data_IF_203559165535
#
_entry.id   IF_203559165535
#
_cell.length_a   1.000
_cell.length_b   1.000
_cell.length_c   1.000
_cell.angle_alpha   90.00
_cell.angle_beta   90.00
_cell.angle_gamma   90.00
#
_symmetry.space_group_name_H-M   'P 1'
#
loop_
_entity.id
_entity.type
_entity.pdbx_description
1 polymer ?
#
# COMPACT_ATOMS: atom_id res chain seq x y z
N UNK A 1 -8.51 19.72 7.61
CA UNK A 1 -8.42 18.37 6.53
C UNK A 1 -7.76 17.39 8.11
N UNK A 2 -8.44 16.42 8.50
CA UNK A 2 -7.42 15.26 9.37
C UNK A 2 -7.00 13.98 8.41
N UNK A 3 -6.35 13.53 8.97
CA UNK A 3 -5.38 12.15 8.21
C UNK A 3 -5.15 11.32 9.29
N UNK A 4 -4.91 9.96 8.89
CA UNK A 4 -4.35 9.13 9.53
C UNK A 4 -3.80 8.34 9.12
N UNK A 5 -2.52 8.31 9.53
CA UNK A 5 -0.87 7.73 9.34
C UNK A 5 -1.01 6.65 10.80
N UNK A 6 -0.32 5.21 9.67
CA UNK A 6 -0.20 4.09 9.99
C UNK A 6 0.95 3.30 9.71
N UNK A 7 1.86 3.50 10.91
CA UNK A 7 3.25 2.55 10.95
C UNK A 7 3.14 1.24 10.77
N UNK A 8 3.87 0.20 9.84
CA UNK A 8 3.58 -1.41 9.83
C UNK A 8 4.71 -1.69 9.57
N UNK A 9 5.02 -2.43 10.03
CA UNK A 9 6.29 -3.48 9.98
C UNK A 9 6.17 -5.10 10.17
N UNK A 10 5.70 -4.98 9.18
CA UNK A 10 4.87 -7.15 9.24
C UNK A 10 6.22 -8.23 9.29
N UNK A 11 6.45 -8.74 9.40
CA UNK A 11 7.59 -10.13 9.62
C UNK A 11 8.33 -10.30 8.22
N UNK A 12 7.01 -10.46 7.78
CA UNK A 12 6.88 -10.81 6.10
C UNK A 12 5.72 -9.53 5.08
N UNK A 13 5.54 -9.80 3.89
CA UNK A 13 4.67 -9.14 3.11
C UNK A 13 4.72 -9.73 1.80
N UNK A 14 3.39 -10.00 1.24
CA UNK A 14 3.31 -10.36 -0.11
C UNK A 14 1.98 -9.67 -0.58
N UNK A 15 2.09 -8.83 -1.55
CA UNK A 15 1.35 -8.12 -2.38
C UNK A 15 1.02 -8.57 -3.60
N UNK A 16 0.03 -9.49 -4.07
CA UNK A 16 -0.09 -10.01 -5.15
C UNK A 16 0.07 -9.27 -6.65
N UNK A 17 1.08 -9.51 -7.14
CA UNK A 17 1.02 -8.77 -8.40
C UNK A 17 -0.27 -10.08 -9.58
N UNK A 18 -1.40 -9.19 -9.69
CA UNK A 18 -2.18 -10.17 -10.23
C UNK A 18 -2.00 -10.37 -11.70
N UNK A 19 -1.05 -9.36 -12.67
CA UNK A 19 -0.72 -9.97 -14.02
C UNK A 19 -0.04 -10.70 -14.50
N UNK A 20 0.70 -11.52 -13.03
CA UNK A 20 1.75 -12.22 -13.20
C UNK A 20 0.71 -14.14 -13.19
N UNK A 21 1.12 -14.83 -14.00
CA UNK A 21 0.60 -16.31 -13.83
C UNK A 21 1.72 -16.82 -13.27
N UNK A 22 2.96 -16.97 -13.99
CA UNK A 22 3.55 -18.06 -13.47
C UNK A 22 4.42 -18.08 -12.08
N UNK A 23 4.68 -16.69 -11.85
CA UNK A 23 5.54 -16.22 -10.32
C UNK A 23 4.17 -15.56 -9.75
N UNK A 24 4.15 -15.99 -8.30
CA UNK A 24 3.27 -15.05 -7.47
C UNK A 24 4.42 -14.17 -7.18
N UNK A 25 4.59 -12.74 -8.13
CA UNK A 25 5.16 -11.51 -7.93
C UNK A 25 4.52 -10.95 -6.48
N UNK A 26 5.48 -9.92 -6.20
CA UNK A 26 4.80 -9.50 -5.06
C UNK A 26 5.52 -7.62 -5.72
N UNK A 27 4.06 -6.66 -5.20
CA UNK A 27 4.51 -5.23 -5.35
C UNK A 27 5.37 -5.25 -3.75
N UNK A 28 6.42 -3.84 -3.85
CA UNK A 28 7.38 -3.73 -2.69
C UNK A 28 6.23 -2.73 -1.45
N UNK A 29 5.03 -2.28 -1.84
CA UNK A 29 4.66 -1.61 -0.86
C UNK A 29 3.14 -2.20 -1.27
N UNK A 30 2.08 -2.21 -0.16
CA UNK A 30 1.00 -2.33 0.02
C UNK A 30 -0.03 -1.42 -1.24
N UNK A 31 -0.26 -2.06 -1.97
CA UNK A 31 -1.70 -0.91 -3.11
C UNK A 31 -2.87 -0.56 -2.68
N UNK A 32 -3.02 0.61 -3.03
CA UNK A 32 -4.84 1.11 -2.14
C UNK A 32 -5.74 0.04 -1.84
N UNK A 33 -6.10 -0.89 -3.04
CA UNK A 33 -6.93 -1.48 -2.42
C UNK A 33 -6.77 -2.43 -1.26
N UNK A 34 -5.24 -2.89 -1.08
CA UNK A 34 -5.04 -4.14 -0.13
C UNK A 34 -5.18 -3.11 1.46
N UNK A 35 -4.62 -2.00 1.41
CA UNK A 35 -4.02 -0.98 2.54
C UNK A 35 -5.67 -0.63 2.95
N UNK A 36 -6.52 -0.30 2.61
CA UNK A 36 -8.03 0.05 2.60
C UNK A 36 -8.94 -0.92 3.09
N UNK A 37 -8.31 -2.41 2.26
CA UNK A 37 -9.35 -3.43 2.88
C UNK A 37 -8.88 -3.73 4.32
N UNK A 38 -7.34 -3.60 4.74
CA UNK A 38 -6.99 -3.69 5.88
C UNK A 38 -8.19 -2.86 6.63
N UNK A 39 -7.95 -1.64 6.92
CA UNK A 39 -9.08 -0.94 7.57
C UNK A 39 -10.27 -1.61 7.42
N UNK A 40 -11.13 -2.08 5.96
CA UNK A 40 -12.15 -2.45 6.51
C UNK A 40 -12.25 -3.96 6.88
N UNK A 41 -10.95 -4.92 7.51
CA UNK A 41 -11.23 -5.63 8.03
C UNK A 41 -11.03 -5.37 9.81
N UNK A 42 -10.39 -4.40 9.87
CA UNK A 42 -9.83 -3.86 10.83
C UNK A 42 -11.57 -3.60 11.95
N UNK A 43 -12.08 -2.85 11.14
CA UNK A 43 -13.91 -2.38 11.45
C UNK A 43 -14.88 -2.95 11.48
N UNK A 44 -14.20 -4.34 10.74
CA UNK A 44 -15.43 -5.49 10.44
C UNK A 44 -16.59 -4.95 9.29
N UNK A 45 -16.13 -4.60 8.20
CA UNK A 45 -17.14 -4.04 7.50
C UNK A 45 -17.07 -5.39 6.42
N UNK A 46 -18.63 -5.99 5.84
CA UNK A 46 -18.99 -6.60 4.45
C UNK A 46 -17.85 -5.68 2.96
N UNK A 47 -18.06 -6.34 2.23
CA UNK A 47 -17.95 -6.28 0.82
C UNK A 47 -18.19 -4.44 0.52
N UNK A 48 -19.16 -4.63 0.80
CA UNK A 48 -20.06 -3.26 0.21
C UNK A 48 -19.81 -2.09 0.96
N UNK A 49 -19.18 -2.24 2.67
CA UNK A 49 -18.88 -1.28 3.34
C UNK A 49 -17.32 -1.01 3.10
N UNK A 50 -16.69 -2.04 2.42
CA UNK A 50 -14.95 -1.96 1.80
C UNK A 50 -15.53 -1.10 0.86
N UNK A 51 -16.55 -0.99 0.08
CA UNK A 51 -16.72 -0.37 -1.28
C UNK A 51 -16.45 1.31 -1.01
N UNK A 52 -17.69 1.49 -0.34
CA UNK A 52 -17.61 2.95 0.78
C UNK A 52 -16.26 3.50 1.14
N UNK A 53 -15.24 2.49 1.94
CA UNK A 53 -13.78 3.03 2.51
C UNK A 53 -13.40 3.55 1.14
N UNK A 54 -13.48 3.16 -0.20
CA UNK A 54 -13.12 2.89 -1.29
C UNK A 54 -13.00 4.31 -1.86
N UNK A 55 -14.16 4.54 -1.95
CA UNK A 55 -14.83 6.31 -2.28
C UNK A 55 -14.47 7.06 -1.38
N UNK A 56 -14.12 7.01 0.17
CA UNK A 56 -14.75 8.02 0.90
C UNK A 56 -12.80 8.05 1.14
N UNK A 57 -11.79 7.60 0.92
CA UNK A 57 -10.26 7.54 1.90
C UNK A 57 -9.50 7.60 0.72
N UNK A 58 -9.12 8.59 0.47
CA UNK A 58 -7.41 8.81 -0.22
C UNK A 58 -6.58 8.25 0.33
N UNK A 59 -5.93 7.47 -0.28
CA UNK A 59 -4.21 6.87 0.28
C UNK A 59 -2.93 7.06 -0.46
N UNK A 60 -1.98 7.41 0.43
CA UNK A 60 -0.58 7.28 -0.53
C UNK A 60 -0.05 6.86 0.68
N UNK A 61 1.23 6.28 0.35
CA UNK A 61 2.68 5.60 1.04
C UNK A 61 3.62 6.00 0.58
N UNK A 62 4.37 5.59 1.99
CA UNK A 62 5.56 6.01 2.08
C UNK A 62 6.70 4.60 2.29
N UNK A 63 7.09 4.38 1.51
CA UNK A 63 8.46 2.38 1.86
C UNK A 63 9.24 3.27 2.34
N UNK A 64 10.04 2.90 3.84
CA UNK A 64 10.61 3.65 4.71
C UNK A 64 12.06 2.08 4.37
N UNK A 65 11.78 1.03 4.80
CA UNK A 65 12.63 0.15 3.95
C UNK A 65 11.52 -1.07 3.27
N UNK A 66 11.89 -1.26 2.22
CA UNK A 66 11.68 -2.26 1.39
C UNK A 66 11.60 -3.75 2.11
N UNK A 67 12.45 -3.85 2.68
CA UNK A 67 13.18 -4.96 3.68
C UNK A 67 13.93 -6.00 2.71
N UNK A 68 14.06 -7.45 2.78
CA UNK A 68 14.89 -8.44 2.30
C UNK A 68 13.90 -9.18 1.39
N UNK A 69 14.08 -9.08 0.22
CA UNK A 69 13.02 -9.64 -0.99
C UNK A 69 13.94 -10.73 -1.09
N UNK A 70 12.66 -11.94 -1.03
CA UNK A 70 13.36 -13.19 -1.30
C UNK A 70 11.88 -13.80 -2.34
N UNK A 71 12.56 -15.53 -2.69
CA UNK A 71 11.70 -16.18 -3.07
C UNK A 71 11.61 -17.67 -2.78
N UNK A 72 10.17 -18.21 -2.34
CA UNK A 72 9.96 -19.18 -1.48
C UNK A 72 9.56 -20.27 -2.90
N UNK A 73 9.85 -20.95 -2.99
CA UNK A 73 9.19 -22.33 -3.74
C UNK A 73 8.54 -23.33 -3.03
N UNK A 74 7.01 -23.08 -3.25
CA UNK A 74 6.19 -24.17 -2.47
C UNK A 74 5.16 -24.98 -4.11
N UNK A 75 5.37 -26.28 -3.67
CA UNK A 75 4.56 -27.32 -3.92
C UNK A 75 2.91 -27.32 -3.83
N UNK A 76 2.31 -27.07 -4.52
CA UNK A 76 0.70 -26.54 -4.35
C UNK A 76 0.02 -27.88 -5.29
N UNK A 77 -1.09 -28.41 -4.48
CA UNK A 77 -2.06 -29.31 -4.80
C UNK A 77 -2.85 -28.73 -6.10
N UNK A 78 -3.03 -28.76 -7.37
CA UNK A 78 -3.81 -27.86 -8.05
C UNK A 78 -4.74 -28.87 -8.33
N UNK A 79 -5.17 -29.27 -8.71
CA UNK A 79 -6.02 -30.97 -8.90
C UNK A 79 -5.84 -32.15 -9.17
N UNK A 80 -6.88 -32.88 -9.32
CA UNK A 80 -6.49 -34.84 -9.46
C UNK A 80 -5.85 -35.25 -10.37
N UNK A 81 -6.17 -34.53 -11.46
CA UNK A 81 -5.65 -34.38 -12.98
C UNK A 81 -4.35 -33.78 -12.96
N UNK A 82 -3.90 -32.97 -12.19
CA UNK A 82 -2.47 -32.37 -11.99
C UNK A 82 -2.12 -32.06 -10.54
N UNK A 83 -1.66 -33.36 -9.49
CA UNK A 83 -1.97 -33.25 -8.72
C UNK A 83 -0.75 -32.25 -7.91
N UNK A 84 0.28 -32.29 -8.58
CA UNK A 84 1.81 -30.93 -7.97
C UNK A 84 2.10 -30.00 -9.26
N UNK A 85 1.69 -28.97 -8.88
CA UNK A 85 2.52 -27.75 -9.33
C UNK A 85 3.43 -26.93 -8.79
N UNK A 86 4.88 -26.56 -9.27
CA UNK A 86 5.55 -25.79 -8.06
C UNK A 86 5.19 -24.28 -8.34
N UNK A 87 5.21 -23.35 -7.40
CA UNK A 87 5.10 -21.77 -7.68
C UNK A 87 5.59 -21.35 -6.99
N UNK A 88 6.64 -19.94 -7.56
CA UNK A 88 7.32 -19.58 -6.70
C UNK A 88 6.19 -18.45 -6.54
N UNK A 89 7.06 -17.97 -4.94
CA UNK A 89 6.25 -16.61 -4.64
C UNK A 89 7.05 -15.71 -4.22
N UNK A 90 7.25 -14.49 -4.04
CA UNK A 90 7.70 -13.27 -4.01
C UNK A 90 7.49 -12.82 -2.18
N UNK A 91 8.59 -12.52 -1.61
CA UNK A 91 8.17 -12.03 -0.59
C UNK A 91 8.88 -10.98 0.02
N UNK A 92 8.60 -10.21 1.02
CA UNK A 92 9.75 -9.88 1.21
C UNK A 92 9.50 -8.86 2.63
N UNK A 93 11.11 -9.55 3.40
CA UNK A 93 11.25 -9.93 4.72
C UNK A 93 11.28 -8.77 5.36
N UNK A 94 10.57 -8.33 6.50
CA UNK A 94 10.95 -7.17 7.52
C UNK A 94 10.69 -5.84 7.02
N UNK A 95 9.87 -5.55 5.93
CA UNK A 95 9.52 -4.20 5.44
C UNK A 95 9.08 -2.84 6.73
N UNK A 96 9.06 -1.86 6.38
CA UNK A 96 8.56 -0.73 7.04
C UNK A 96 7.92 0.27 6.22
N UNK A 97 6.86 0.56 6.30
CA UNK A 97 5.97 1.10 5.27
C UNK A 97 5.32 2.25 6.15
N UNK A 98 4.87 3.50 6.09
CA UNK A 98 3.99 4.27 6.56
C UNK A 98 2.74 4.66 5.43
N UNK A 99 1.48 4.58 5.79
CA UNK A 99 0.61 4.42 5.32
C UNK A 99 -0.31 5.59 5.20
N UNK A 100 -0.80 6.30 4.53
CA UNK A 100 -1.00 7.72 4.67
C UNK A 100 -2.57 7.44 3.94
N UNK A 101 -3.93 7.85 5.61
CA UNK A 101 -4.91 8.27 4.81
C UNK A 101 -5.69 9.70 4.90
N UNK A 102 -6.59 10.52 3.78
CA UNK A 102 -7.27 11.01 4.40
C UNK A 102 -8.76 11.38 3.65
N UNK A 103 -9.70 11.53 4.81
CA UNK A 103 -11.36 11.57 4.46
C UNK A 103 -11.72 12.29 4.89
N UNK A 104 -13.14 11.91 5.14
CA UNK A 104 -14.11 12.31 6.60
C UNK A 104 -13.42 12.04 7.71
N UNK A 105 -14.04 13.20 8.70
CA UNK A 105 -13.52 12.86 10.41
C UNK A 105 -14.02 11.80 10.88
N UNK A 106 -15.31 11.47 10.69
CA UNK A 106 -15.76 10.47 11.24
C UNK A 106 -15.22 9.20 10.38
N UNK A 107 -14.89 9.09 8.97
CA UNK A 107 -14.24 7.69 8.78
C UNK A 107 -12.86 7.83 9.26
N UNK A 108 -11.71 8.65 9.76
CA UNK A 108 -10.65 8.89 10.15
C UNK A 108 -10.84 8.10 11.49
N UNK A 109 -11.36 8.52 12.35
CA UNK A 109 -12.03 8.30 13.67
C UNK A 109 -12.04 6.69 14.09
N UNK A 110 -13.11 6.25 12.70
CA UNK A 110 -13.54 4.89 13.15
C UNK A 110 -12.65 4.23 12.77
N UNK A 111 -11.45 4.54 11.60
CA UNK A 111 -10.66 3.57 11.47
C UNK A 111 -9.29 3.49 12.08
N UNK A 112 -8.99 4.73 13.07
CA UNK A 112 -7.73 4.75 14.01
C UNK A 112 -8.31 4.00 15.25
N UNK A 113 -9.71 3.79 15.62
CA UNK A 113 -10.08 3.16 17.03
C UNK A 113 -10.30 1.33 16.71
N UNK A 114 -10.50 1.14 15.22
CA UNK A 114 -10.72 0.05 14.83
C UNK A 114 -9.26 -0.49 14.51
N UNK A 115 -8.29 -0.07 14.25
CA UNK A 115 -7.12 -0.35 14.50
C UNK A 115 -6.18 -0.67 15.58
N UNK A 116 -6.73 -0.12 16.62
CA UNK A 116 -6.49 0.23 18.03
C UNK A 116 -7.49 -1.09 19.08
N UNK A 117 -8.35 -1.13 18.62
CA UNK A 117 -9.09 -2.48 18.96
C UNK A 117 -10.04 -3.24 17.66
N UNK A 118 -9.39 -3.94 16.67
CA UNK A 118 -10.24 -4.27 15.41
C UNK A 118 -11.00 -5.91 15.92
N UNK A 119 -11.77 -5.52 14.79
CA UNK A 119 -13.42 -6.51 14.91
C UNK A 119 -11.98 -8.34 14.47
N UNK A 120 -11.50 -7.71 13.17
CA UNK A 120 -10.33 -9.01 12.97
C UNK A 120 -8.85 -8.24 12.56
N UNK A 121 -8.36 -9.47 12.83
CA UNK A 121 -6.88 -9.09 13.38
C UNK A 121 -6.34 -8.61 12.36
N UNK A 122 -5.88 -7.32 11.82
CA UNK A 122 -5.41 -6.82 10.46
C UNK A 122 -4.22 -7.58 9.54
N UNK A 123 -3.90 -7.58 8.63
CA UNK A 123 -2.80 -8.24 7.70
C UNK A 123 -3.01 -7.23 6.38
N UNK A 124 -1.73 -7.34 5.94
CA UNK A 124 -0.82 -6.25 5.19
C UNK A 124 -1.27 -7.85 3.83
N UNK A 125 -2.01 -7.65 2.77
CA UNK A 125 -2.13 -8.47 1.58
C UNK A 125 -2.29 -10.26 1.21
N UNK A 126 -2.23 -11.08 2.27
CA UNK A 126 -2.20 -12.54 2.49
C UNK A 126 -2.43 -12.76 3.93
N UNK A 127 -2.77 -13.44 4.10
CA UNK A 127 -3.63 -13.94 6.51
C UNK A 127 -1.89 -14.24 6.77
N UNK A 128 -0.75 -14.48 5.87
CA UNK A 128 0.13 -14.86 6.72
C UNK A 128 1.17 -13.47 7.28
N UNK A 129 0.75 -12.52 6.46
CA UNK A 129 1.35 -11.26 6.94
C UNK A 129 0.57 -10.19 7.86
N UNK A 130 0.83 -10.65 8.74
CA UNK A 130 -0.17 -10.27 10.01
C UNK A 130 0.36 -8.71 10.73
N UNK A 131 -0.39 -7.88 10.80
CA UNK A 131 -0.48 -6.82 11.34
C UNK A 131 0.03 -6.68 12.94
N UNK A 132 1.26 -7.27 13.80
CA UNK A 132 1.29 -7.12 14.93
C UNK A 132 1.06 -5.45 15.79
N UNK A 133 0.53 -5.26 16.09
CA UNK A 133 0.41 -3.98 16.41
C UNK A 133 2.15 -3.39 17.36
N UNK A 134 2.59 -2.57 16.54
CA UNK A 134 3.97 -2.00 17.65
C UNK A 134 3.90 -1.46 18.41
N UNK A 135 2.44 -1.43 19.07
CA UNK A 135 2.37 -0.69 20.34
C UNK A 135 1.42 0.71 19.84
N UNK A 136 0.68 1.53 20.96
CA UNK A 136 -0.15 2.33 20.67
C UNK A 136 0.36 3.70 19.61
N UNK A 137 1.68 3.95 19.60
CA UNK A 137 1.79 5.04 18.39
C UNK A 137 2.15 4.65 16.71
N UNK A 138 1.79 3.59 17.00
CA UNK A 138 1.45 2.87 15.27
C UNK A 138 0.31 3.45 14.58
N UNK A 139 -0.44 4.15 15.26
CA UNK A 139 -1.35 4.52 14.38
C UNK A 139 -1.76 6.39 14.97
N UNK A 140 -1.87 7.03 14.37
CA UNK A 140 -1.92 8.34 14.61
C UNK A 140 -2.73 9.27 13.92
N UNK A 141 -3.95 10.05 14.44
CA UNK A 141 -4.69 11.08 13.50
C UNK A 141 -4.07 12.34 13.76
N UNK A 142 -3.72 13.48 12.31
CA UNK A 142 -2.68 14.20 12.20
C UNK A 142 -3.53 15.25 11.71
N UNK A 143 -3.22 16.68 11.34
CA UNK A 143 -3.66 17.72 10.68
C UNK A 143 -3.07 17.68 9.49
N UNK A 144 -3.83 17.51 8.49
CA UNK A 144 -3.91 17.60 6.89
C UNK A 144 -3.78 18.94 6.30
N UNK A 145 -3.14 19.27 5.37
CA UNK A 145 -3.13 20.33 4.34
C UNK A 145 -3.15 20.41 2.96
N UNK A 146 -3.62 21.31 1.90
CA UNK A 146 -3.29 20.73 0.98
C UNK A 146 -2.03 21.57 0.43
N UNK A 147 -1.30 20.99 -0.32
CA UNK A 147 -0.26 21.79 -1.04
C UNK A 147 0.32 21.02 -2.03
N UNK A 148 1.80 21.87 -2.84
CA UNK A 148 2.45 22.11 -3.80
C UNK A 148 4.12 21.68 -3.38
N UNK A 149 4.09 20.42 -4.15
CA UNK A 149 5.73 19.84 -3.49
C UNK A 149 6.32 19.21 -4.48
N UNK A 150 7.66 19.47 -4.92
CA UNK A 150 8.39 18.65 -5.97
C UNK A 150 8.98 17.57 -5.23
N UNK A 151 9.65 18.18 -4.59
CA UNK A 151 10.46 16.65 -3.85
C UNK A 151 9.70 15.65 -2.46
N UNK A 152 9.27 14.66 -3.21
CA UNK A 152 8.26 13.61 -2.50
C UNK A 152 9.66 12.07 -1.88
N UNK A 153 9.35 11.49 -0.80
CA UNK A 153 9.14 10.50 -0.76
C UNK A 153 8.15 9.33 -0.92
N UNK A 154 6.87 9.65 -0.86
CA UNK A 154 5.90 8.80 -1.04
C UNK A 154 5.83 8.02 -2.74
N UNK A 155 5.02 7.25 -2.83
CA UNK A 155 5.18 6.49 -4.16
C UNK A 155 3.97 7.38 -5.17
N UNK A 156 4.53 7.85 -6.07
CA UNK A 156 4.01 8.56 -7.13
C UNK A 156 3.89 8.15 -8.25
N UNK A 157 2.68 9.05 -8.89
CA UNK A 157 1.96 8.41 -10.40
C UNK A 157 3.23 8.25 -11.64
N UNK A 158 2.89 7.37 -12.26
CA UNK A 158 4.09 7.05 -13.36
C UNK A 158 4.21 8.57 -14.23
N UNK A 159 2.84 9.21 -14.53
CA UNK A 159 2.98 10.26 -15.83
C UNK A 159 3.34 11.32 -14.75
N UNK A 160 3.65 11.74 -13.43
CA UNK A 160 3.99 13.18 -13.07
C UNK A 160 6.08 12.39 -12.92
N UNK A 161 6.36 11.63 -12.58
CA UNK A 161 7.62 10.64 -13.13
C UNK A 161 8.18 11.10 -14.29
N UNK A 162 8.10 10.48 -15.25
CA UNK A 162 8.41 10.27 -16.31
C UNK A 162 8.28 11.84 -17.46
N UNK A 163 7.90 12.87 -16.73
CA UNK A 163 7.81 14.52 -17.04
C UNK A 163 9.47 14.54 -16.82
N UNK A 164 10.12 14.08 -16.37
CA UNK A 164 11.45 14.77 -16.17
C UNK A 164 12.30 14.87 -14.63
N UNK A 165 11.22 13.60 -14.06
CA UNK A 165 11.55 13.41 -12.53
C UNK A 165 13.11 12.93 -12.09
N UNK A 166 13.86 13.03 -11.03
CA UNK A 166 14.98 12.43 -10.09
C UNK A 166 15.02 11.65 -9.55
N UNK A 167 15.59 10.76 -9.63
CA UNK A 167 15.80 9.86 -8.20
C UNK A 167 17.12 10.03 -7.35
N UNK A 168 17.00 10.72 -6.12
CA UNK A 168 17.96 11.23 -5.31
C UNK A 168 18.26 10.27 -4.23
N UNK A 169 19.07 9.04 -4.63
CA UNK A 169 18.80 8.29 -3.00
C UNK A 169 20.40 8.67 -2.32
N UNK A 170 19.88 8.30 -0.87
CA UNK A 170 20.23 8.79 0.50
C UNK A 170 20.97 7.82 1.04
N UNK A 171 20.55 6.31 0.85
CA UNK A 171 20.62 5.03 1.92
C UNK A 171 21.00 4.38 0.63
N UNK A 172 22.54 3.76 1.02
CA UNK A 172 23.23 2.77 0.46
C UNK A 172 22.09 1.61 -0.24
N UNK A 173 21.19 1.30 0.77
CA UNK A 173 20.26 0.08 0.26
C UNK A 173 19.31 0.62 0.07
N UNK A 174 19.01 0.96 -1.41
CA UNK A 174 17.66 1.73 -1.58
C UNK A 174 17.05 1.11 -2.62
N UNK A 175 15.48 0.96 -2.74
CA UNK A 175 14.73 0.62 -3.91
C UNK A 175 14.85 1.22 -5.25
N UNK A 176 15.83 1.07 -6.15
CA UNK A 176 15.60 1.93 -7.52
C UNK A 176 13.85 2.21 -8.12
N UNK A 177 13.94 3.39 -8.52
CA UNK A 177 12.43 3.37 -9.46
C UNK A 177 12.37 2.72 -10.29
N UNK A 178 11.06 1.95 -9.67
CA UNK A 178 10.63 1.17 -10.87
C UNK A 178 8.81 1.33 -10.90
N UNK A 179 8.77 1.65 -12.26
CA UNK A 179 6.56 1.33 -12.54
C UNK A 179 6.02 0.53 -12.35
N UNK A 180 5.11 0.42 -11.44
CA UNK A 180 4.08 -1.04 -11.32
C UNK A 180 2.43 -0.49 -11.88
N UNK A 181 1.58 -1.15 -12.22
CA UNK A 181 0.51 -1.21 -12.07
C UNK A 181 -0.21 -1.23 -10.95
N UNK A 182 -0.51 -0.35 -10.23
CA UNK A 182 -1.20 -0.50 -8.73
C UNK A 182 -2.73 -0.39 -9.09
N UNK A 183 -3.64 -1.62 -8.28
CA UNK A 183 -5.08 -1.65 -7.97
C UNK A 183 -5.45 -0.37 -7.57
N UNK A 184 -5.91 0.66 -7.52
CA UNK A 184 -7.09 1.94 -7.08
C UNK A 184 -8.54 1.68 -6.77
N UNK A 185 -8.88 0.94 -7.47
CA UNK A 185 -10.05 0.59 -7.44
C UNK A 185 -11.07 -0.91 -8.03
N UNK A 186 -12.25 -1.20 -7.67
CA UNK A 186 -12.94 -2.31 -8.51
C UNK A 186 -13.82 -1.95 -9.44
N UNK A 187 -14.11 -2.46 -10.67
CA UNK A 187 -15.33 -2.33 -11.23
C UNK A 187 -16.24 -3.24 -11.26
N UNK A 188 -17.37 -3.88 -10.50
CA UNK A 188 -18.54 -4.99 -10.33
C UNK A 188 -19.33 -4.93 -11.59
N UNK A 189 -18.73 -6.73 -11.68
CA UNK A 189 -19.96 -7.14 -13.09
C UNK A 189 -20.46 -8.30 -12.75
N UNK A 190 -21.96 -7.89 -12.18
CA UNK A 190 -22.61 -9.51 -11.81
C UNK A 190 -21.86 -9.99 -10.79
N UNK A 191 -21.39 -11.48 -10.32
CA UNK A 191 -20.67 -11.88 -9.42
C UNK A 191 -19.33 -11.95 -8.87
N UNK A 192 -18.62 -11.30 -10.29
CA UNK A 192 -17.28 -10.88 -10.64
C UNK A 192 -17.00 -9.47 -10.24
N UNK A 193 -15.32 -9.48 -9.95
CA UNK A 193 -14.53 -8.07 -9.96
C UNK A 193 -13.46 -7.81 -10.61
N UNK A 194 -13.07 -6.57 -11.16
CA UNK A 194 -11.93 -6.39 -12.05
C UNK A 194 -11.75 -5.09 -11.43
N UNK A 195 -10.35 -5.31 -11.42
CA UNK A 195 -9.41 -4.15 -10.63
C UNK A 195 -8.99 -3.02 -11.50
N UNK A 196 -8.94 -2.02 -11.04
CA UNK A 196 -8.59 -0.92 -12.09
C UNK A 196 -7.48 -0.35 -11.57
N UNK A 197 -6.46 0.04 -12.51
CA UNK A 197 -5.27 0.51 -12.44
C UNK A 197 -4.89 1.73 -12.92
N UNK A 198 -3.31 2.00 -11.68
CA UNK A 198 -3.16 2.97 -12.07
C UNK A 198 -1.65 2.94 -11.99
N UNK A 199 -0.75 3.58 -13.48
CA UNK A 199 0.94 3.36 -13.52
C UNK A 199 1.36 4.05 -12.05
N UNK A 200 1.88 3.92 -11.45
CA UNK A 200 3.13 4.69 -10.36
C UNK A 200 4.04 4.20 -10.36
N UNK A 201 5.18 5.07 -9.62
CA UNK A 201 6.41 4.84 -9.49
C UNK A 201 6.61 4.70 -8.02
N UNK A 202 7.20 3.23 -7.81
CA UNK A 202 7.90 2.93 -6.08
C UNK A 202 9.26 3.39 -6.08
N UNK A 203 9.81 3.76 -4.85
CA UNK A 203 10.77 3.56 -4.77
C UNK A 203 11.35 3.61 -3.21
N UNK A 204 12.45 3.55 -2.59
CA UNK A 204 12.77 3.85 -1.07
C UNK A 204 14.11 4.36 -1.14
N UNK A 205 14.45 4.54 0.14
CA UNK A 205 16.04 4.95 0.61
C UNK A 205 16.23 6.49 0.02
N UNK A 206 15.06 6.75 -0.74
CA UNK A 206 16.04 8.47 -1.45
C UNK A 206 14.69 9.48 -1.32
N UNK A 207 14.83 10.17 -2.40
CA UNK A 207 13.73 11.30 -2.79
C UNK A 207 13.24 10.97 -4.21
N UNK A 208 11.94 11.27 -4.69
CA UNK A 208 12.20 11.49 -5.96
C UNK A 208 11.99 13.53 -5.71
N UNK A 209 12.68 13.94 -6.72
CA UNK A 209 12.32 15.14 -7.36
C UNK A 209 12.03 15.53 -8.59
N UNK A 210 10.35 15.87 -8.74
CA UNK A 210 9.79 16.32 -9.83
C UNK A 210 10.21 17.06 -10.89
N UNK A 211 10.11 17.17 -12.49
CA UNK A 211 10.18 18.34 -13.26
C UNK A 211 9.38 19.46 -12.94
N UNK A 212 8.26 19.20 -12.36
CA UNK A 212 7.05 20.54 -11.56
C UNK A 212 6.65 20.24 -10.53
N UNK A 213 6.39 21.13 -9.39
CA UNK A 213 5.58 20.67 -8.23
C UNK A 213 4.20 20.23 -8.45
N UNK A 214 3.84 19.22 -7.67
CA UNK A 214 2.68 18.63 -7.76
C UNK A 214 1.88 18.59 -6.21
N UNK A 215 0.24 18.70 -6.30
CA UNK A 215 -1.13 18.88 -5.85
C UNK A 215 -0.22 17.38 -4.44
N UNK A 216 -0.05 17.61 -3.24
CA UNK A 216 0.27 16.54 -2.44
C UNK A 216 -1.23 16.98 -1.15
N UNK A 217 -0.65 16.22 0.05
CA UNK A 217 -1.27 16.44 1.45
C UNK A 217 0.03 16.56 2.19
N UNK A 218 0.26 17.06 3.42
CA UNK A 218 0.79 17.96 4.06
C UNK A 218 0.44 16.38 4.95
N UNK A 219 1.38 15.52 5.46
CA UNK A 219 0.96 15.06 7.21
C UNK A 219 2.09 15.62 7.86
N UNK A 220 1.62 16.10 8.85
CA UNK A 220 2.34 17.18 10.03
C UNK A 220 3.44 17.56 9.44
N UNK A 221 3.16 18.04 8.02
CA UNK A 221 4.08 19.15 7.15
C UNK A 221 4.97 18.33 6.14
N UNK A 222 4.78 16.61 6.04
CA UNK A 222 4.93 15.84 5.16
C UNK A 222 4.41 15.01 4.12
N UNK A 223 5.30 15.74 2.99
CA UNK A 223 4.17 15.51 1.50
C UNK A 223 3.97 14.27 1.07
N UNK A 224 3.15 13.82 0.94
CA UNK A 224 2.30 12.43 0.18
C UNK A 224 1.54 12.94 -0.85
N UNK A 225 2.36 11.91 -1.89
CA UNK A 225 0.95 11.71 -2.96
C UNK A 225 -0.36 11.21 -2.75
N UNK A 226 -1.42 11.71 -3.23
CA UNK A 226 -2.51 10.59 -2.97
C UNK A 226 -3.33 10.05 -3.91
N UNK A 227 -3.52 9.03 -3.87
CA UNK A 227 -4.50 8.41 -5.11
C UNK A 227 -5.76 8.08 -4.29
#
# INVERSE_FOLDING_TARGET
>A
MIGLIVEVRPLQAHFRVPYNSLLLDSYPFPPRTTAIGMLAGAIGLPEEGFRNLLDELRYGVIIEDPGARTEETATIFKSQRAPVYPITKVLYHKPYYRLFFAGKEETIERAHDALLDPVFIPYLGDSESLLYPAGGDYVRIVDVEEGEEATLKSVVPGEEYHRGARFLPIRRNHLTPREYRMPIDFVYKGKGRRAVYKRVVAFAGGFVELANPASVLLFDGEPVFMF
#
